data_IF_896150535766
#
_entry.id   IF_896150535766
#
_cell.length_a   1.000
_cell.length_b   1.000
_cell.length_c   1.000
_cell.angle_alpha   90.00
_cell.angle_beta   90.00
_cell.angle_gamma   90.00
#
_symmetry.space_group_name_H-M   'P 1'
#
loop_
_entity.id
_entity.type
_entity.pdbx_description
1 polymer ?
#
# COMPACT_ATOMS: atom_id res chain seq x y z
N UNK A 1 -30.45 37.87 40.92
CA UNK A 1 -29.76 36.98 41.19
C UNK A 1 -29.91 35.52 39.80
N UNK A 2 -30.07 35.77 38.96
CA UNK A 2 -30.13 34.89 38.06
C UNK A 2 -28.86 34.38 37.15
N UNK A 3 -28.11 36.10 36.95
CA UNK A 3 -26.72 35.84 36.00
C UNK A 3 -25.71 34.94 36.77
N UNK A 4 -25.62 35.01 38.03
CA UNK A 4 -24.80 34.26 38.70
C UNK A 4 -24.54 32.40 38.90
N UNK A 5 -26.12 32.36 38.66
CA UNK A 5 -26.20 30.60 38.52
C UNK A 5 -26.14 30.43 36.92
N UNK A 6 -26.54 30.68 36.29
CA UNK A 6 -25.92 30.65 34.84
C UNK A 6 -24.84 30.57 34.38
N UNK A 7 -24.14 31.31 34.86
CA UNK A 7 -22.58 31.20 35.31
C UNK A 7 -21.53 29.93 35.44
N UNK A 8 -22.05 29.73 36.28
CA UNK A 8 -21.58 28.34 37.39
C UNK A 8 -21.98 26.90 36.65
N UNK A 9 -22.96 27.05 35.93
CA UNK A 9 -23.72 25.90 35.14
C UNK A 9 -22.51 26.13 33.86
N UNK A 10 -22.81 27.24 33.19
CA UNK A 10 -21.90 26.94 32.69
C UNK A 10 -20.63 26.84 32.24
N UNK A 11 -19.66 27.19 33.45
CA UNK A 11 -17.97 26.95 34.14
C UNK A 11 -18.21 25.27 34.12
N UNK A 12 -19.31 24.85 35.03
CA UNK A 12 -19.03 23.15 35.34
C UNK A 12 -19.27 22.87 33.77
N UNK A 13 -20.38 22.80 32.95
CA UNK A 13 -20.37 22.14 31.97
C UNK A 13 -19.13 22.02 31.26
N UNK A 14 -18.66 23.73 31.03
CA UNK A 14 -16.90 23.76 30.07
C UNK A 14 -16.13 22.56 31.06
N UNK A 15 -16.10 22.62 32.03
CA UNK A 15 -15.15 21.61 32.67
C UNK A 15 -15.40 20.72 32.70
N UNK A 16 -16.60 19.77 32.43
CA UNK A 16 -16.83 18.67 32.31
C UNK A 16 -16.67 18.28 30.97
N UNK A 17 -16.70 18.66 29.90
CA UNK A 17 -16.71 18.71 28.78
C UNK A 17 -15.08 19.00 27.97
N UNK A 18 -14.33 19.45 29.17
CA UNK A 18 -12.59 19.23 29.21
C UNK A 18 -12.31 17.82 29.59
N UNK A 19 -13.19 17.45 30.62
CA UNK A 19 -12.32 16.35 31.27
C UNK A 19 -12.73 14.89 30.04
N UNK A 20 -14.04 14.79 29.54
CA UNK A 20 -14.69 14.06 28.32
C UNK A 20 -13.63 14.18 27.70
N UNK A 21 -13.18 15.65 27.17
CA UNK A 21 -12.04 15.64 26.08
C UNK A 21 -10.94 15.22 26.72
N UNK A 22 -10.19 15.48 27.54
CA UNK A 22 -8.72 14.71 28.23
C UNK A 22 -8.76 13.41 28.15
N UNK A 23 -10.31 12.52 28.80
CA UNK A 23 -10.05 11.44 28.94
C UNK A 23 -9.93 10.77 27.64
N UNK A 24 -10.50 11.12 26.70
CA UNK A 24 -9.90 10.05 25.13
C UNK A 24 -8.33 10.17 24.90
N UNK A 25 -7.90 11.31 25.21
CA UNK A 25 -6.32 11.23 25.51
C UNK A 25 -5.96 10.71 26.54
N UNK A 26 -6.68 10.19 27.40
CA UNK A 26 -5.87 9.44 28.31
C UNK A 26 -4.85 8.08 28.40
N UNK A 27 -5.48 7.30 27.19
CA UNK A 27 -5.10 6.42 26.62
C UNK A 27 -3.56 6.65 25.64
N UNK A 28 -3.24 7.60 25.31
CA UNK A 28 -1.87 8.26 24.14
C UNK A 28 -0.97 7.97 25.40
N UNK A 29 -0.12 7.13 24.83
CA UNK A 29 0.85 7.14 25.26
C UNK A 29 2.34 8.01 24.42
N UNK A 30 2.93 8.83 24.88
CA UNK A 30 4.15 9.57 24.28
C UNK A 30 4.93 8.40 23.94
N UNK A 31 5.67 8.54 22.74
CA UNK A 31 6.34 7.39 21.98
C UNK A 31 8.15 8.06 22.19
N UNK A 32 8.28 9.25 23.00
CA UNK A 32 9.39 9.58 23.99
C UNK A 32 9.38 8.78 25.64
N UNK A 33 8.44 8.22 25.83
CA UNK A 33 8.09 8.17 27.27
C UNK A 33 8.79 6.29 27.05
N UNK A 34 9.49 6.38 28.85
CA UNK A 34 10.82 5.37 29.12
C UNK A 34 9.75 3.80 28.96
N UNK A 35 9.96 2.60 29.02
CA UNK A 35 9.16 1.58 28.78
C UNK A 35 10.22 1.10 30.11
N UNK A 36 11.04 0.95 29.94
CA UNK A 36 11.90 -0.03 31.17
C UNK A 36 13.53 1.28 31.12
N UNK A 37 13.90 1.06 32.50
CA UNK A 37 15.10 1.89 32.85
C UNK A 37 15.98 0.57 33.25
N UNK A 38 17.08 0.38 32.36
CA UNK A 38 18.22 -0.28 33.12
C UNK A 38 18.69 0.16 33.97
N UNK A 39 19.57 -0.64 35.05
CA UNK A 39 20.47 -0.34 35.93
C UNK A 39 21.45 0.87 35.88
N UNK A 40 21.80 0.98 34.69
CA UNK A 40 22.90 1.80 34.35
C UNK A 40 22.69 3.04 34.27
N UNK A 41 21.08 3.15 34.19
CA UNK A 41 20.18 4.63 33.89
C UNK A 41 19.81 4.81 32.33
N UNK A 42 20.20 3.86 31.74
CA UNK A 42 19.37 3.96 30.24
C UNK A 42 18.06 3.71 29.87
N UNK A 43 17.19 4.69 30.07
CA UNK A 43 15.73 3.93 29.90
C UNK A 43 15.89 3.78 28.10
N UNK A 44 14.90 2.55 28.03
CA UNK A 44 14.12 2.24 26.52
C UNK A 44 13.20 2.73 26.28
N UNK A 45 12.76 3.91 25.52
CA UNK A 45 11.89 4.21 24.88
C UNK A 45 11.10 3.79 23.97
N UNK A 46 9.39 3.81 23.78
CA UNK A 46 8.72 3.43 22.60
C UNK A 46 9.37 3.55 21.20
N UNK A 47 9.73 4.92 21.11
CA UNK A 47 10.46 5.01 19.44
C UNK A 47 11.12 4.15 19.31
N UNK A 48 12.43 3.62 20.26
CA UNK A 48 13.27 3.01 19.92
C UNK A 48 13.27 1.20 19.76
N UNK A 49 11.76 0.76 20.02
CA UNK A 49 10.77 -0.13 19.90
C UNK A 49 10.14 -0.97 18.48
N UNK A 50 10.13 0.84 18.20
CA UNK A 50 8.97 0.91 16.67
C UNK A 50 9.55 0.91 15.93
N UNK A 51 10.25 -0.25 15.17
CA UNK A 51 10.81 -0.46 14.00
C UNK A 51 9.93 -0.38 12.52
N UNK A 52 9.69 1.00 12.13
CA UNK A 52 9.73 0.72 10.66
C UNK A 52 10.24 -0.19 10.02
N UNK A 53 9.42 -1.05 9.15
CA UNK A 53 10.53 -2.32 8.69
C UNK A 53 11.03 -1.26 7.15
N UNK A 54 11.91 -1.04 7.25
CA UNK A 54 12.44 -0.13 5.75
C UNK A 54 12.68 -1.09 4.47
N UNK A 55 11.14 -0.40 3.99
CA UNK A 55 10.88 -1.27 2.52
C UNK A 55 11.54 -1.00 1.52
N UNK A 56 12.76 -0.08 1.87
CA UNK A 56 13.30 0.78 0.49
C UNK A 56 14.30 0.01 -0.66
N UNK A 57 14.64 -1.16 0.02
CA UNK A 57 15.32 -1.80 -0.95
C UNK A 57 14.17 -2.79 -1.79
N UNK A 58 13.23 -3.37 -1.08
CA UNK A 58 12.08 -3.80 -1.64
C UNK A 58 11.30 -2.84 -2.55
N UNK A 59 11.35 -1.65 -2.38
CA UNK A 59 10.56 -0.83 -3.39
C UNK A 59 11.88 -0.81 -4.66
N UNK A 60 13.10 -0.36 -4.20
CA UNK A 60 13.75 -0.27 -5.16
C UNK A 60 14.24 -1.47 -6.10
N UNK A 61 13.86 -2.62 -5.69
CA UNK A 61 14.01 -4.33 -6.45
C UNK A 61 12.89 -4.70 -7.37
N UNK A 62 11.76 -3.99 -6.81
CA UNK A 62 10.20 -4.04 -7.34
C UNK A 62 10.11 -3.02 -8.42
N UNK A 63 10.60 -1.65 -8.48
CA UNK A 63 10.97 -0.99 -9.27
C UNK A 63 11.33 -1.34 -10.36
N UNK A 64 12.91 -1.09 -10.38
CA UNK A 64 13.94 -2.37 -10.81
C UNK A 64 12.85 -3.45 -11.80
N UNK A 65 12.32 -4.51 -11.21
CA UNK A 65 12.35 -5.66 -11.62
C UNK A 65 10.78 -4.97 -12.70
N UNK A 66 10.19 -4.34 -12.50
CA UNK A 66 8.57 -3.56 -13.57
C UNK A 66 9.04 -3.39 -14.68
N UNK A 67 11.17 -2.38 -14.84
CA UNK A 67 11.56 -1.73 -15.45
C UNK A 67 11.76 -3.09 -16.51
N UNK A 68 12.37 -3.80 -15.90
CA UNK A 68 12.91 -4.88 -17.16
C UNK A 68 11.64 -5.40 -17.32
N UNK A 69 10.96 -6.24 -16.90
CA UNK A 69 9.69 -6.66 -17.65
C UNK A 69 8.69 -5.84 -18.39
N UNK A 70 9.03 -4.34 -19.07
CA UNK A 70 8.33 -3.63 -19.60
C UNK A 70 8.94 -3.97 -21.16
N UNK A 71 10.46 -4.03 -20.46
CA UNK A 71 11.32 -3.98 -21.85
C UNK A 71 11.25 -5.39 -22.29
N UNK A 72 11.06 -6.23 -21.41
CA UNK A 72 11.20 -7.72 -21.91
C UNK A 72 9.82 -7.84 -22.73
N UNK A 73 8.56 -7.39 -22.37
CA UNK A 73 7.31 -7.16 -23.03
C UNK A 73 7.72 -6.24 -24.20
N UNK A 74 8.52 -5.33 -24.47
CA UNK A 74 8.34 -5.00 -25.74
C UNK A 74 9.26 -5.48 -26.29
N UNK A 75 10.13 -6.04 -26.38
CA UNK A 75 11.25 -6.67 -27.12
C UNK A 75 10.89 -7.89 -27.50
N UNK A 76 10.16 -9.09 -26.68
CA UNK A 76 9.61 -10.33 -26.92
C UNK A 76 8.42 -10.59 -27.44
N UNK A 77 7.63 -10.16 -27.46
CA UNK A 77 6.27 -9.88 -27.39
C UNK A 77 6.00 -9.38 -28.78
N UNK A 78 5.15 -10.20 -29.90
CA UNK A 78 4.49 -9.40 -30.85
C UNK A 78 3.00 -8.34 -30.50
N UNK A 79 3.06 -7.57 -31.48
CA UNK A 79 1.90 -6.46 -30.84
C UNK A 79 0.92 -7.15 -30.33
N UNK A 80 0.04 -8.02 -30.97
CA UNK A 80 -1.44 -8.80 -29.78
C UNK A 80 -0.95 -9.32 -28.96
N UNK A 81 0.26 -10.20 -28.21
CA UNK A 81 0.46 -10.84 -27.31
C UNK A 81 1.17 -9.69 -26.12
N UNK A 82 1.68 -8.41 -26.46
CA UNK A 82 1.77 -7.32 -25.90
C UNK A 82 0.40 -6.77 -25.53
N UNK A 83 -0.11 -6.31 -26.34
CA UNK A 83 -1.67 -5.60 -25.82
C UNK A 83 -2.32 -6.84 -24.71
N UNK A 84 -2.67 -7.97 -25.47
CA UNK A 84 -3.42 -8.71 -24.67
C UNK A 84 -2.09 -8.60 -22.71
N UNK A 85 -1.32 -8.79 -22.89
CA UNK A 85 -0.25 -9.10 -21.58
C UNK A 85 -0.37 -7.62 -20.73
N UNK A 86 -0.32 -6.78 -21.18
CA UNK A 86 -0.49 -5.17 -20.81
C UNK A 86 -2.18 -5.00 -20.46
N UNK A 87 -2.86 -5.34 -21.28
CA UNK A 87 -4.65 -4.94 -20.88
C UNK A 87 -4.78 -5.98 -19.62
N UNK A 88 -4.30 -7.51 -19.65
CA UNK A 88 -4.50 -8.25 -18.37
C UNK A 88 -3.65 -8.42 -17.31
N UNK A 89 -2.38 -7.64 -17.33
CA UNK A 89 -1.77 -7.22 -15.91
C UNK A 89 -1.49 -5.92 -15.88
N UNK A 90 -2.19 -4.99 -16.31
CA UNK A 90 -2.14 -3.53 -16.10
C UNK A 90 -1.20 -2.65 -16.32
N UNK A 91 -0.28 -2.96 -17.14
CA UNK A 91 1.24 -2.68 -17.38
C UNK A 91 1.20 -1.16 -17.86
N UNK A 92 -0.16 -0.62 -18.13
CA UNK A 92 -0.26 0.48 -18.99
C UNK A 92 -0.44 2.10 -17.71
N UNK A 93 -1.01 1.47 -16.13
CA UNK A 93 -1.25 2.33 -15.60
C UNK A 93 -2.72 1.98 -15.02
N UNK A 94 -3.49 0.82 -16.07
CA UNK A 94 -4.69 1.16 -15.88
C UNK A 94 -4.98 -0.55 -15.00
N UNK A 95 -6.13 -0.48 -14.35
CA UNK A 95 -6.65 -1.48 -13.31
C UNK A 95 -6.39 -3.22 -14.43
N UNK A 96 -5.81 -3.91 -13.65
CA UNK A 96 -5.90 -5.60 -14.86
C UNK A 96 -7.42 -5.77 -15.17
N UNK A 97 -7.56 -6.55 -16.05
CA UNK A 97 -8.71 -7.28 -16.50
C UNK A 97 -8.59 -8.63 -16.60
N UNK A 98 -10.08 -8.99 -16.77
CA UNK A 98 -10.40 -10.07 -16.87
C UNK A 98 -10.51 -10.87 -18.38
N UNK A 99 -9.67 -12.17 -18.41
CA UNK A 99 -9.71 -12.61 -20.19
C UNK A 99 -11.06 -12.65 -21.01
N UNK A 100 -12.28 -12.74 -20.22
CA UNK A 100 -13.68 -12.40 -20.73
C UNK A 100 -13.87 -10.16 -21.29
N UNK A 101 -13.14 -9.67 -20.63
CA UNK A 101 -13.47 -8.09 -20.85
C UNK A 101 -12.47 -7.79 -21.98
N UNK A 102 -10.81 -8.41 -22.14
CA UNK A 102 -9.85 -8.54 -23.12
C UNK A 102 -10.52 -8.94 -24.26
N UNK A 103 -10.99 -10.20 -23.84
CA UNK A 103 -11.72 -10.77 -25.24
C UNK A 103 -13.11 -9.64 -26.12
N UNK A 104 -13.56 -9.58 -25.12
CA UNK A 104 -14.52 -8.49 -25.80
C UNK A 104 -14.12 -7.12 -25.90
N UNK A 105 -13.23 -6.83 -25.54
CA UNK A 105 -12.31 -5.67 -26.12
C UNK A 105 -11.79 -5.31 -27.55
N UNK A 106 -10.85 -6.73 -27.74
CA UNK A 106 -10.35 -7.21 -29.04
C UNK A 106 -11.17 -7.52 -30.26
N UNK A 107 -12.35 -7.76 -29.80
CA UNK A 107 -13.17 -8.91 -30.68
C UNK A 107 -12.99 -10.22 -30.83
N UNK A 108 -11.88 -11.12 -29.90
CA UNK A 108 -11.80 -12.09 -30.13
C UNK A 108 -12.34 -13.33 -29.00
N UNK A 109 -12.02 -14.57 -29.44
CA UNK A 109 -12.55 -15.72 -28.09
C UNK A 109 -11.88 -15.45 -26.97
N UNK A 110 -12.41 -15.70 -25.82
CA UNK A 110 -12.08 -16.02 -24.69
C UNK A 110 -10.80 -16.85 -24.54
N UNK A 111 -11.23 -18.49 -25.25
CA UNK A 111 -10.06 -19.39 -25.43
C UNK A 111 -9.05 -18.83 -26.22
N UNK A 112 -9.03 -17.90 -27.13
CA UNK A 112 -7.62 -17.57 -27.85
C UNK A 112 -6.91 -16.46 -27.39
N UNK A 113 -7.39 -15.99 -26.54
CA UNK A 113 -6.93 -15.02 -25.40
C UNK A 113 -5.95 -15.95 -24.42
N UNK A 114 -6.48 -16.69 -23.79
CA UNK A 114 -5.96 -17.62 -22.94
C UNK A 114 -5.05 -18.42 -23.84
N UNK A 115 -4.93 -18.47 -24.61
CA UNK A 115 -3.85 -19.53 -25.03
C UNK A 115 -2.58 -17.99 -25.65
N UNK A 116 -3.15 -17.20 -26.03
CA UNK A 116 -1.86 -15.92 -26.62
C UNK A 116 -0.94 -15.82 -25.06
N UNK A 117 -2.23 -15.72 -24.09
CA UNK A 117 -1.53 -15.52 -22.62
C UNK A 117 -0.48 -16.27 -22.33
N UNK A 118 -0.34 -17.84 -22.49
CA UNK A 118 0.11 -18.57 -22.14
C UNK A 118 1.64 -18.78 -22.69
N UNK A 119 1.02 -18.49 -24.01
CA UNK A 119 2.34 -18.42 -25.18
C UNK A 119 3.28 -17.29 -24.98
N UNK A 120 2.52 -16.19 -24.31
CA UNK A 120 3.23 -14.55 -24.23
C UNK A 120 4.22 -14.95 -23.08
N UNK A 121 3.48 -15.79 -21.93
CA UNK A 121 3.78 -16.29 -20.57
C UNK A 121 5.08 -16.62 -20.79
N UNK A 122 5.35 -17.93 -21.85
CA UNK A 122 6.48 -19.04 -21.85
C UNK A 122 7.43 -17.90 -22.22
N UNK A 123 7.05 -17.18 -23.79
CA UNK A 123 8.49 -16.49 -24.28
C UNK A 123 9.02 -15.52 -22.94
N UNK A 124 8.12 -14.81 -22.42
CA UNK A 124 8.54 -13.60 -21.52
C UNK A 124 9.54 -14.71 -20.53
N UNK A 125 9.00 -15.88 -19.70
CA UNK A 125 9.58 -16.96 -19.40
C UNK A 125 11.30 -17.24 -19.47
N UNK A 126 10.94 -17.57 -20.54
CA UNK A 126 12.24 -18.04 -21.58
C UNK A 126 13.32 -16.88 -21.57
N UNK A 127 12.95 -15.82 -21.68
CA UNK A 127 13.38 -14.45 -21.82
C UNK A 127 14.71 -13.98 -20.97
N UNK A 128 13.58 -14.34 -19.63
CA UNK A 128 14.22 -13.91 -18.43
C UNK A 128 14.92 -14.96 -17.88
N UNK A 129 15.02 -16.10 -18.04
CA UNK A 129 16.10 -16.85 -17.51
C UNK A 129 17.41 -17.15 -18.76
N UNK A 130 17.10 -16.57 -19.75
CA UNK A 130 18.63 -16.39 -20.81
C UNK A 130 19.53 -15.40 -19.79
N UNK A 131 18.84 -14.03 -19.38
CA UNK A 131 19.25 -12.89 -18.78
C UNK A 131 20.45 -13.19 -17.31
#
# INVERSE_FOLDING_TARGET
MTNLCIRQERIANEILMHFRSTRKLSGELSLSDTIETDGDGNGLSFIDILCVEDDMLDTISARESCMRIRECVAAVLSERERSIITLRYGLSGLPPQTQRDVASQLGISRSYVSRLEKRALKKLRDAFQAD
#
